data_IF_165689152433
#
_entry.id   IF_165689152433
#
_cell.length_a   1.000
_cell.length_b   1.000
_cell.length_c   1.000
_cell.angle_alpha   90.00
_cell.angle_beta   90.00
_cell.angle_gamma   90.00
#
_symmetry.space_group_name_H-M   'P 1'
#
loop_
_entity.id
_entity.type
_entity.pdbx_description
1 polymer ?
#
# COMPACT_ATOMS: atom_id res chain seq x y z
N UNK A 1 39.18 7.86 0.58
CA UNK A 1 37.95 7.53 -0.31
C UNK A 1 37.50 8.91 -0.81
N UNK A 2 37.40 9.27 -2.53
CA UNK A 2 36.41 10.63 -2.39
C UNK A 2 35.36 10.82 -2.06
N UNK A 3 35.09 12.03 -2.19
CA UNK A 3 33.72 12.62 -1.78
C UNK A 3 32.79 12.29 -2.64
N UNK A 4 31.45 12.66 -1.90
CA UNK A 4 30.46 12.30 -2.93
C UNK A 4 30.04 11.20 -3.60
N UNK A 5 30.05 10.03 -2.20
CA UNK A 5 29.61 8.70 -3.06
C UNK A 5 27.96 8.22 -2.90
N UNK A 6 27.33 9.75 -2.17
CA UNK A 6 26.12 9.34 -1.79
C UNK A 6 24.83 9.80 -2.72
N UNK A 7 24.25 9.43 -3.58
CA UNK A 7 23.07 10.42 -4.21
C UNK A 7 22.57 11.28 -3.17
N UNK A 8 22.45 12.32 -3.49
CA UNK A 8 21.17 13.23 -3.04
C UNK A 8 20.03 12.43 -2.76
N UNK A 9 19.87 11.70 -3.60
CA UNK A 9 18.38 11.19 -3.68
C UNK A 9 18.26 10.39 -2.65
N UNK A 10 19.08 9.80 -1.83
CA UNK A 10 19.00 8.91 -0.55
C UNK A 10 18.30 9.32 0.42
N UNK A 11 18.58 10.80 0.85
CA UNK A 11 18.07 12.15 1.62
C UNK A 11 16.37 11.64 1.75
N UNK A 12 15.90 11.30 0.64
CA UNK A 12 14.40 11.37 0.53
C UNK A 12 13.80 10.12 0.72
N UNK A 13 14.82 8.95 1.14
CA UNK A 13 14.38 7.74 1.39
C UNK A 13 13.78 7.48 2.59
N UNK A 14 12.46 7.43 2.97
CA UNK A 14 11.29 7.15 4.40
C UNK A 14 11.08 6.07 4.14
N UNK A 15 10.77 5.04 5.77
CA UNK A 15 10.14 3.93 5.10
C UNK A 15 9.79 3.89 6.52
N UNK A 16 8.55 4.60 7.10
CA UNK A 16 7.98 4.56 8.48
C UNK A 16 7.78 3.02 9.34
N UNK A 17 7.32 2.13 8.30
CA UNK A 17 7.13 0.66 8.86
C UNK A 17 8.18 0.06 9.24
N UNK A 18 9.44 0.50 8.43
CA UNK A 18 10.51 -0.45 9.08
C UNK A 18 11.26 0.59 10.41
N UNK A 19 11.51 1.51 10.60
CA UNK A 19 11.76 2.47 11.52
C UNK A 19 11.13 1.77 12.83
N UNK A 20 9.59 1.39 12.96
CA UNK A 20 9.05 1.29 13.89
C UNK A 20 9.65 -0.39 14.17
N UNK A 21 9.34 -1.35 13.68
CA UNK A 21 10.22 -2.41 13.62
C UNK A 21 11.73 -2.43 14.48
N UNK A 22 12.35 -1.43 14.14
CA UNK A 22 13.70 -1.62 14.59
C UNK A 22 13.74 -0.77 16.35
N UNK A 23 12.63 -0.23 16.42
CA UNK A 23 12.27 0.55 18.03
C UNK A 23 11.10 -1.04 18.33
N UNK A 24 10.94 -1.41 17.98
CA UNK A 24 9.56 -2.57 18.27
C UNK A 24 10.88 -4.19 19.01
N UNK A 25 12.01 -3.96 18.15
CA UNK A 25 13.09 -4.88 18.43
C UNK A 25 13.89 -4.78 19.82
N UNK A 26 13.89 -2.97 20.14
CA UNK A 26 14.52 -2.77 21.34
C UNK A 26 13.87 -2.99 22.35
N UNK A 27 12.52 -2.96 22.22
CA UNK A 27 11.43 -3.03 23.04
C UNK A 27 11.35 -4.53 23.94
N UNK A 28 11.20 -5.28 22.65
CA UNK A 28 11.64 -6.85 22.98
C UNK A 28 12.57 -6.98 23.57
N UNK A 29 13.47 -6.64 23.23
CA UNK A 29 14.79 -6.56 24.05
C UNK A 29 15.06 -6.58 26.10
N UNK A 30 13.79 -5.54 26.07
CA UNK A 30 13.72 -5.67 27.42
C UNK A 30 12.71 -6.32 28.15
N UNK A 31 12.43 -7.42 27.50
CA UNK A 31 11.52 -8.60 27.61
C UNK A 31 9.97 -8.27 27.63
N UNK A 32 9.46 -7.59 26.74
CA UNK A 32 7.92 -7.29 26.32
C UNK A 32 7.68 -8.00 25.05
N UNK A 33 6.81 -9.15 25.16
CA UNK A 33 6.52 -9.47 23.96
C UNK A 33 5.44 -8.72 22.79
N UNK A 34 5.72 -8.49 21.57
CA UNK A 34 5.69 -8.03 20.71
C UNK A 34 4.15 -8.20 19.37
N UNK A 35 3.31 -7.61 19.56
CA UNK A 35 2.12 -8.11 18.50
C UNK A 35 2.39 -7.13 17.59
N UNK A 36 2.85 -7.36 16.48
CA UNK A 36 3.34 -6.58 14.90
C UNK A 36 1.76 -6.87 14.21
N UNK A 37 1.39 -5.14 14.54
CA UNK A 37 0.11 -5.23 13.86
C UNK A 37 0.39 -4.20 12.64
N UNK A 38 1.72 -4.21 12.59
CA UNK A 38 2.11 -2.97 11.27
C UNK A 38 2.60 -3.41 10.08
N UNK A 39 3.03 -5.09 10.12
CA UNK A 39 3.37 -5.35 8.87
C UNK A 39 2.03 -6.09 7.96
N UNK A 40 2.07 -5.46 6.52
CA UNK A 40 1.06 -6.49 5.78
C UNK A 40 1.50 -7.16 4.90
N UNK A 41 1.50 -8.39 5.76
CA UNK A 41 2.56 -10.26 5.96
C UNK A 41 1.51 -10.70 6.24
N UNK A 42 0.44 -11.45 5.14
CA UNK A 42 -0.44 -12.57 5.74
C UNK A 42 0.09 -13.74 6.46
N UNK A 43 1.38 -13.77 5.72
CA UNK A 43 1.91 -15.42 5.89
C UNK A 43 2.63 -15.15 7.46
N UNK A 44 2.96 -13.95 7.74
CA UNK A 44 3.54 -13.80 8.65
C UNK A 44 2.62 -13.65 10.29
N UNK A 45 1.75 -13.82 9.41
CA UNK A 45 0.09 -13.45 10.35
C UNK A 45 -1.02 -14.39 10.87
N UNK A 46 0.17 -15.77 9.85
CA UNK A 46 -0.21 -17.53 9.70
C UNK A 46 -1.57 -17.32 8.90
N UNK A 47 -2.19 -16.66 8.31
CA UNK A 47 -2.76 -16.73 7.05
C UNK A 47 -1.92 -18.07 6.01
N UNK A 48 -2.86 -18.89 5.74
CA UNK A 48 -2.19 -20.60 5.00
C UNK A 48 -2.55 -20.16 3.71
N UNK A 49 -1.44 -20.00 2.78
CA UNK A 49 -1.31 -20.13 1.66
C UNK A 49 -2.80 -21.93 0.97
N UNK A 50 -3.56 -21.36 -0.12
CA UNK A 50 -4.28 -22.86 0.17
C UNK A 50 -4.04 -23.86 -0.49
N UNK A 51 -4.55 -24.83 -0.28
CA UNK A 51 -3.70 -26.63 -0.20
C UNK A 51 -3.52 -26.63 -2.35
N UNK A 52 -4.82 -25.83 -2.97
CA UNK A 52 -4.83 -25.88 -4.47
C UNK A 52 -3.75 -24.90 -5.40
N UNK A 53 -3.76 -23.98 -4.39
CA UNK A 53 -2.27 -22.80 -5.04
C UNK A 53 -1.19 -23.36 -4.87
N UNK A 54 -1.15 -23.94 -3.76
CA UNK A 54 0.27 -24.96 -3.38
C UNK A 54 0.53 -26.10 -4.47
N UNK A 55 -0.42 -26.87 -4.79
CA UNK A 55 -0.81 -28.07 -5.82
C UNK A 55 -0.52 -27.56 -7.22
N UNK A 56 -0.96 -26.33 -7.82
CA UNK A 56 -0.26 -25.67 -8.67
C UNK A 56 0.56 -25.45 -8.81
N UNK A 57 1.62 -24.79 -7.36
CA UNK A 57 2.91 -24.10 -7.93
C UNK A 57 3.78 -25.41 -7.66
N UNK A 58 3.85 -26.60 -6.83
CA UNK A 58 4.21 -27.95 -7.22
C UNK A 58 4.30 -28.10 -8.92
N UNK A 59 3.19 -28.43 -8.90
CA UNK A 59 3.10 -29.24 -10.67
C UNK A 59 4.29 -28.00 -11.65
N UNK A 60 4.47 -26.69 -11.24
CA UNK A 60 5.12 -25.60 -11.96
C UNK A 60 6.79 -25.51 -11.51
N UNK A 61 6.80 -26.21 -10.34
CA UNK A 61 8.61 -26.40 -10.13
C UNK A 61 8.79 -27.83 -11.00
N UNK A 62 7.74 -28.51 -10.98
CA UNK A 62 8.44 -29.39 -11.55
C UNK A 62 8.87 -29.69 -13.38
N UNK A 63 8.58 -28.18 -14.20
CA UNK A 63 8.33 -27.58 -14.86
C UNK A 63 10.32 -27.47 -15.13
N UNK A 64 10.77 -27.47 -16.30
CA UNK A 64 12.22 -27.48 -16.39
C UNK A 64 12.33 -25.63 -16.42
N UNK A 65 11.21 -25.54 -17.17
CA UNK A 65 11.28 -23.45 -17.27
C UNK A 65 11.52 -22.89 -16.09
N UNK A 66 10.53 -23.29 -14.91
CA UNK A 66 10.34 -22.48 -13.77
C UNK A 66 12.02 -22.36 -13.16
N UNK A 67 13.10 -23.29 -13.70
CA UNK A 67 14.00 -23.68 -13.42
C UNK A 67 15.23 -22.10 -13.59
N UNK A 68 15.01 -21.53 -15.61
CA UNK A 68 15.61 -21.26 -15.81
C UNK A 68 15.46 -19.96 -16.02
N UNK A 69 15.76 -18.81 -16.72
CA UNK A 69 15.52 -17.68 -17.22
C UNK A 69 14.50 -17.51 -18.11
N UNK A 70 13.48 -16.43 -17.73
CA UNK A 70 12.29 -15.94 -18.41
C UNK A 70 12.62 -14.96 -19.58
N UNK A 71 11.88 -15.34 -19.95
CA UNK A 71 11.72 -13.53 -21.58
C UNK A 71 11.82 -12.27 -20.54
N UNK A 72 12.44 -11.58 -20.83
CA UNK A 72 12.56 -10.00 -19.74
C UNK A 72 11.68 -9.69 -19.66
N UNK A 73 10.09 -9.34 -20.43
CA UNK A 73 9.04 -9.12 -20.12
C UNK A 73 8.17 -9.94 -19.64
N UNK A 74 8.20 -11.24 -19.48
CA UNK A 74 8.08 -12.74 -18.91
C UNK A 74 7.52 -13.41 -19.37
N UNK A 75 6.94 -14.58 -19.02
CA UNK A 75 6.28 -16.04 -20.13
C UNK A 75 5.17 -15.18 -20.92
N UNK A 76 5.05 -15.46 -21.99
CA UNK A 76 4.32 -15.11 -22.99
C UNK A 76 3.12 -16.37 -22.35
N UNK A 77 3.25 -17.38 -21.69
CA UNK A 77 1.68 -17.84 -21.56
C UNK A 77 1.00 -17.14 -20.32
N UNK A 78 1.95 -16.38 -19.49
CA UNK A 78 1.31 -15.43 -18.57
C UNK A 78 0.72 -14.39 -18.81
N UNK A 79 1.84 -13.52 -20.10
CA UNK A 79 1.16 -12.32 -20.50
C UNK A 79 -0.26 -12.22 -21.07
N UNK A 80 -0.30 -13.52 -22.04
CA UNK A 80 -1.57 -13.92 -22.94
C UNK A 80 -2.78 -13.91 -22.13
N UNK A 81 -2.62 -15.13 -20.68
CA UNK A 81 -3.46 -14.96 -19.65
C UNK A 81 -4.03 -13.97 -18.64
N UNK A 82 -3.24 -12.86 -18.64
CA UNK A 82 -3.07 -11.74 -18.24
C UNK A 82 -3.83 -10.67 -18.87
N UNK A 83 -3.72 -10.48 -20.05
CA UNK A 83 -3.87 -9.65 -21.07
C UNK A 83 -5.92 -10.23 -21.56
N UNK A 84 -6.04 -11.52 -21.50
CA UNK A 84 -7.02 -12.16 -21.82
C UNK A 84 -8.43 -11.88 -20.45
N UNK A 85 -7.39 -11.69 -19.48
CA UNK A 85 -8.41 -11.33 -18.42
C UNK A 85 -8.87 -10.23 -18.31
N UNK A 86 -7.68 -9.31 -18.23
CA UNK A 86 -8.10 -7.50 -18.72
C UNK A 86 -9.00 -7.65 -19.63
N UNK A 87 -8.95 -7.89 -20.83
CA UNK A 87 -10.12 -8.13 -21.75
C UNK A 87 -11.45 -8.64 -21.85
N UNK A 88 -12.16 -9.14 -20.19
CA UNK A 88 -12.90 -10.29 -20.90
C UNK A 88 -13.94 -8.85 -19.65
N UNK A 89 -13.62 -7.74 -19.03
CA UNK A 89 -13.99 -6.77 -18.75
C UNK A 89 -13.78 -5.39 -20.05
N UNK A 90 -15.10 -4.51 -19.65
CA UNK A 90 -15.36 -3.44 -20.66
C UNK A 90 -13.95 -2.65 -20.71
N UNK A 91 -13.99 -1.64 -21.30
CA UNK A 91 -12.74 -0.75 -21.63
C UNK A 91 -11.67 -0.66 -22.49
N UNK A 92 -10.38 -0.65 -21.81
CA UNK A 92 -9.13 -0.39 -22.23
C UNK A 92 -8.83 -1.48 -22.75
N UNK A 93 -8.46 -1.71 -24.03
CA UNK A 93 -8.25 -3.46 -24.79
C UNK A 93 -6.44 -3.48 -24.29
N UNK A 94 -5.60 -4.22 -24.37
CA UNK A 94 -4.01 -4.93 -24.03
C UNK A 94 -4.06 -5.84 -25.07
N UNK A 95 -2.82 -6.07 -25.37
CA UNK A 95 -2.20 -7.12 -26.00
C UNK A 95 -1.29 -7.73 -24.78
N UNK A 96 -1.01 -9.18 -25.14
CA UNK A 96 0.54 -9.79 -24.18
C UNK A 96 1.53 -9.00 -24.04
N UNK A 97 2.08 -8.23 -25.08
CA UNK A 97 3.27 -7.30 -25.27
C UNK A 97 3.00 -6.03 -24.08
N UNK A 98 2.05 -5.70 -24.07
CA UNK A 98 1.67 -4.66 -22.73
C UNK A 98 1.86 -4.83 -21.22
N UNK A 99 1.77 -6.28 -21.43
CA UNK A 99 2.11 -6.52 -19.86
C UNK A 99 3.54 -7.22 -19.49
N UNK A 100 3.97 -6.08 -18.23
CA UNK A 100 5.78 -6.91 -18.21
C UNK A 100 5.87 -7.08 -16.12
N UNK A 101 6.46 -8.44 -16.53
CA UNK A 101 6.65 -8.90 -14.69
C UNK A 101 7.94 -7.97 -14.36
N UNK A 102 7.92 -8.06 -13.15
CA UNK A 102 8.69 -7.30 -11.76
C UNK A 102 9.29 -8.73 -10.82
N UNK A 103 9.92 -7.87 -9.82
CA UNK A 103 10.32 -8.74 -8.65
C UNK A 103 9.17 -7.87 -8.00
N UNK A 104 8.09 -7.96 -8.00
CA UNK A 104 6.91 -7.32 -7.15
C UNK A 104 6.41 -6.44 -7.50
N UNK A 105 5.28 -5.55 -6.56
CA UNK A 105 4.88 -4.39 -7.23
C UNK A 105 6.08 -3.16 -6.42
N UNK A 106 7.11 -3.29 -5.70
CA UNK A 106 8.14 -2.29 -5.06
C UNK A 106 8.92 -1.98 -6.42
N UNK A 107 8.98 -3.35 -7.01
CA UNK A 107 10.31 -3.21 -7.76
C UNK A 107 9.81 -2.15 -8.84
N UNK A 108 8.44 -2.92 -9.73
CA UNK A 108 8.23 -2.32 -10.71
C UNK A 108 7.59 -0.46 -10.00
N UNK A 109 7.77 -0.20 -8.94
CA UNK A 109 7.55 1.40 -8.81
C UNK A 109 8.99 1.57 -8.36
N UNK A 110 10.09 1.08 -7.92
CA UNK A 110 11.43 1.56 -8.14
C UNK A 110 11.71 2.28 -9.28
N UNK A 111 11.33 0.98 -10.36
CA UNK A 111 11.64 1.37 -12.26
C UNK A 111 10.62 2.80 -12.71
N UNK A 112 9.60 2.32 -12.41
CA UNK A 112 8.65 3.55 -13.09
C UNK A 112 9.02 4.70 -12.11
N UNK A 113 8.88 5.08 -11.03
CA UNK A 113 9.77 6.19 -10.95
C UNK A 113 11.26 6.34 -11.20
N UNK A 114 12.33 5.61 -11.46
CA UNK A 114 13.01 5.76 -11.30
C UNK A 114 14.13 5.96 -12.91
N UNK A 115 13.14 5.80 -13.72
CA UNK A 115 12.82 5.85 -15.33
C UNK A 115 12.26 6.87 -16.18
N UNK A 116 11.49 8.06 -15.08
CA UNK A 116 11.11 9.80 -15.58
C UNK A 116 12.31 10.11 -15.50
N UNK A 117 12.10 10.99 -16.24
CA UNK A 117 12.41 12.56 -16.42
C UNK A 117 12.52 12.89 -14.80
N UNK A 118 14.05 13.34 -14.50
CA UNK A 118 13.77 14.31 -13.00
C UNK A 118 12.77 15.22 -12.61
N UNK A 119 12.41 15.74 -14.22
CA UNK A 119 11.77 16.81 -14.60
C UNK A 119 10.08 16.35 -14.65
N UNK A 120 9.73 15.04 -15.08
CA UNK A 120 8.57 14.35 -14.43
C UNK A 120 7.73 13.92 -13.61
N UNK A 121 7.01 14.71 -12.56
CA UNK A 121 6.61 14.44 -11.48
C UNK A 121 4.90 13.83 -11.42
N UNK A 122 5.09 13.23 -10.40
CA UNK A 122 3.82 12.49 -10.27
C UNK A 122 3.37 12.72 -9.34
N UNK A 123 2.25 13.61 -8.87
CA UNK A 123 1.28 13.64 -8.20
C UNK A 123 0.68 12.27 -7.15
N UNK A 124 0.64 12.38 -6.21
CA UNK A 124 0.51 11.19 -5.34
C UNK A 124 -0.66 11.15 -4.00
N UNK A 125 -1.42 10.15 -3.96
CA UNK A 125 -2.69 10.80 -2.42
C UNK A 125 -1.72 10.69 -1.45
N UNK A 126 -2.58 11.46 -0.40
CA UNK A 126 -2.21 12.12 0.76
C UNK A 126 -3.25 11.42 2.03
N UNK A 127 -3.03 10.42 2.43
CA UNK A 127 -2.26 9.66 2.82
C UNK A 127 -1.36 8.52 1.84
N UNK A 128 -0.25 7.84 1.22
CA UNK A 128 -0.08 6.93 0.57
C UNK A 128 1.00 5.89 0.93
N UNK A 129 0.58 4.75 0.66
CA UNK A 129 2.36 3.67 0.90
C UNK A 129 3.53 4.22 0.23
N UNK A 130 4.01 4.45 1.65
CA UNK A 130 5.50 5.22 1.17
C UNK A 130 6.47 5.27 0.60
N UNK A 131 6.25 3.75 -0.32
CA UNK A 131 6.92 3.25 -1.15
C UNK A 131 6.96 3.99 -2.70
N UNK A 132 5.81 4.90 -3.13
CA UNK A 132 5.61 5.10 -3.56
C UNK A 132 5.72 7.20 -3.86
N UNK A 133 5.73 7.11 -2.61
CA UNK A 133 5.70 8.62 -2.06
C UNK A 133 7.37 8.81 -2.23
N UNK A 134 8.12 8.05 -1.61
CA UNK A 134 9.97 7.91 -1.36
C UNK A 134 10.42 7.76 -2.80
N UNK A 135 9.86 7.03 -4.04
CA UNK A 135 10.53 6.69 -4.67
C UNK A 135 10.26 7.84 -5.85
N UNK A 136 8.97 8.71 -5.69
CA UNK A 136 8.55 10.27 -6.11
C UNK A 136 9.75 11.13 -5.62
N UNK A 137 9.60 10.94 -4.47
CA UNK A 137 10.90 11.83 -4.03
C UNK A 137 12.25 11.62 -3.92
N UNK A 138 13.00 10.55 -4.27
CA UNK A 138 13.93 10.43 -4.77
C UNK A 138 14.55 10.09 -6.12
N UNK A 139 13.54 10.37 -7.01
CA UNK A 139 13.48 10.29 -8.62
C UNK A 139 13.94 11.76 -8.75
N UNK A 140 13.56 13.04 -8.08
CA UNK A 140 13.54 14.17 -8.30
C UNK A 140 14.45 15.18 -7.23
N UNK A 141 15.17 13.95 -6.04
CA UNK A 141 15.63 14.36 -5.46
C UNK A 141 14.69 15.38 -4.70
N UNK A 142 13.31 15.75 -4.25
CA UNK A 142 13.08 17.11 -3.69
C UNK A 142 11.84 16.38 -3.03
N UNK A 143 10.94 17.44 -2.16
CA UNK A 143 9.57 16.37 -1.57
C UNK A 143 8.77 15.65 -2.34
N UNK A 144 7.92 14.91 -2.34
CA UNK A 144 6.70 14.50 -3.31
C UNK A 144 5.83 15.25 -3.34
N UNK A 145 4.93 15.70 -4.27
CA UNK A 145 3.87 16.52 -4.54
C UNK A 145 2.78 15.48 -4.40
N UNK A 146 1.66 15.54 -3.45
CA UNK A 146 0.48 15.24 -3.31
C UNK A 146 -0.90 15.74 -3.17
N UNK A 147 -1.80 15.34 -3.33
CA UNK A 147 -2.73 15.57 -3.35
C UNK A 147 -3.79 15.31 -2.25
N UNK A 148 -5.06 15.86 -1.39
CA UNK A 148 -5.09 14.92 -0.11
C UNK A 148 -6.02 14.17 -0.29
N UNK A 149 -6.46 13.49 0.42
CA UNK A 149 -7.31 12.69 0.75
C UNK A 149 -8.63 13.11 2.00
N UNK A 150 -9.49 13.33 1.61
CA UNK A 150 -10.73 13.82 2.54
C UNK A 150 -11.06 13.09 3.81
N UNK A 151 -9.82 12.58 5.31
CA UNK A 151 -10.65 12.17 6.52
C UNK A 151 -12.55 12.63 6.83
N UNK A 152 -13.08 13.08 6.57
CA UNK A 152 -14.33 13.41 6.41
C UNK A 152 -15.15 12.75 5.73
N UNK A 153 -14.80 12.92 4.57
CA UNK A 153 -15.53 12.32 3.14
C UNK A 153 -15.04 10.82 3.09
N UNK A 154 -14.72 10.03 3.82
CA UNK A 154 -14.19 8.56 3.83
C UNK A 154 -12.78 8.07 2.95
N UNK A 155 -12.05 9.54 2.99
CA UNK A 155 -10.44 9.29 2.82
C UNK A 155 -10.38 9.17 1.35
N UNK A 156 -11.48 9.74 0.60
CA UNK A 156 -11.87 10.23 -1.10
C UNK A 156 -11.16 11.30 -1.02
N UNK A 157 -10.69 11.26 -2.56
CA UNK A 157 -9.64 12.50 -3.07
C UNK A 157 -10.35 13.56 -2.91
N UNK A 158 -9.75 14.56 -2.60
CA UNK A 158 -10.19 15.87 -2.69
C UNK A 158 -9.84 16.39 -4.16
N UNK A 159 -10.55 16.61 -4.96
CA UNK A 159 -10.80 16.57 -6.75
C UNK A 159 -10.56 18.14 -7.28
N UNK A 160 -10.61 19.22 -5.93
CA UNK A 160 -10.33 20.71 -6.45
C UNK A 160 -8.71 20.65 -5.85
N UNK A 161 -8.61 20.27 -4.88
CA UNK A 161 -7.04 20.35 -4.58
C UNK A 161 -6.42 19.66 -5.32
N UNK A 162 -6.77 18.21 -6.06
CA UNK A 162 -5.56 17.57 -7.08
C UNK A 162 -5.74 18.32 -8.41
N UNK A 163 -6.43 19.36 -8.89
CA UNK A 163 -6.99 20.51 -9.72
C UNK A 163 -5.94 21.49 -9.42
N UNK A 164 -5.88 22.00 -8.45
CA UNK A 164 -5.15 23.46 -8.30
C UNK A 164 -3.57 23.22 -7.82
N UNK A 165 -3.37 21.61 -7.75
CA UNK A 165 -2.00 21.53 -7.62
C UNK A 165 -1.41 20.87 -9.17
N UNK A 166 -2.49 20.44 -10.04
CA UNK A 166 -1.62 19.93 -11.21
C UNK A 166 -1.66 21.55 -11.81
N UNK A 167 -2.59 22.66 -11.51
CA UNK A 167 -2.55 24.15 -12.54
C UNK A 167 -1.38 24.70 -11.59
N UNK A 168 -0.86 24.48 -10.46
CA UNK A 168 0.06 25.05 -10.04
C UNK A 168 1.52 24.31 -10.02
N UNK A 169 1.87 23.38 -10.54
CA UNK A 169 3.24 22.75 -10.97
C UNK A 169 2.48 22.22 -12.11
N UNK A 170 3.54 22.62 -12.92
CA UNK A 170 3.54 22.35 -14.34
C UNK A 170 4.25 20.90 -14.79
N UNK A 171 5.25 21.08 -14.13
CA UNK A 171 6.29 19.76 -13.73
C UNK A 171 5.31 18.14 -13.36
N UNK A 172 3.87 18.41 -12.74
CA UNK A 172 3.16 17.10 -12.93
C UNK A 172 2.99 16.35 -14.39
N UNK A 173 3.02 15.36 -14.59
CA UNK A 173 3.51 14.32 -15.47
C UNK A 173 2.11 13.45 -15.86
N UNK A 174 2.10 13.10 -14.06
CA UNK A 174 0.99 12.21 -13.75
C UNK A 174 0.18 11.94 -12.33
N UNK A 175 -0.50 11.22 -12.13
CA UNK A 175 -1.54 11.36 -11.55
C UNK A 175 -1.42 9.65 -10.78
N UNK A 176 -0.77 9.17 -9.94
CA UNK A 176 -0.85 8.17 -9.10
C UNK A 176 -2.64 7.96 -8.01
N UNK A 177 -2.72 7.14 -8.24
CA UNK A 177 -4.28 6.18 -7.47
C UNK A 177 -4.01 5.06 -6.94
N UNK A 178 -4.00 4.82 -5.48
CA UNK A 178 -4.45 3.56 -5.16
C UNK A 178 -5.39 2.85 -4.56
N UNK A 179 -5.79 2.29 -5.06
CA UNK A 179 -7.04 2.03 -5.00
C UNK A 179 -7.28 0.38 -5.26
N UNK A 180 -7.64 -0.62 -3.91
CA UNK A 180 -8.14 0.13 -2.42
C UNK A 180 -7.05 0.59 -1.86
N UNK A 181 -6.78 1.57 -1.48
CA UNK A 181 -6.34 2.24 -0.42
C UNK A 181 -5.49 1.95 0.60
N UNK A 182 -3.90 2.10 0.56
CA UNK A 182 -3.22 1.61 2.03
C UNK A 182 -2.68 3.09 2.18
N UNK A 183 -2.56 3.76 3.25
CA UNK A 183 -3.28 3.28 4.66
C UNK A 183 -4.68 2.66 5.18
N UNK A 184 -5.06 3.27 4.10
CA UNK A 184 -7.03 4.12 4.98
C UNK A 184 -7.58 2.84 4.74
N UNK A 185 -7.38 1.61 3.66
CA UNK A 185 -8.69 0.99 3.43
C UNK A 185 -9.74 1.29 2.67
N UNK A 186 -10.35 2.83 2.53
CA UNK A 186 -10.56 3.21 1.53
C UNK A 186 -11.03 2.71 0.24
N UNK A 187 -12.05 3.10 -0.53
CA UNK A 187 -12.22 2.39 -2.07
C UNK A 187 -12.95 3.42 -2.97
N UNK A 188 -11.80 3.76 -4.37
CA UNK A 188 -12.97 4.97 -4.80
C UNK A 188 -13.93 4.45 -5.43
N UNK A 189 -15.06 4.96 -5.69
CA UNK A 189 -16.39 4.64 -6.35
C UNK A 189 -15.87 5.08 -8.09
N UNK A 190 -16.54 4.69 -8.56
CA UNK A 190 -17.11 4.53 -10.07
C UNK A 190 -16.35 6.02 -10.71
N UNK A 191 -17.54 6.91 -10.36
CA UNK A 191 -17.62 8.33 -10.26
C UNK A 191 -16.08 9.09 -9.92
N UNK A 192 -15.68 8.76 -8.96
CA UNK A 192 -14.35 9.60 -8.47
C UNK A 192 -13.15 8.94 -9.58
N UNK A 193 -13.43 7.81 -9.75
CA UNK A 193 -11.99 7.49 -10.76
C UNK A 193 -12.45 8.20 -12.17
N UNK A 194 -13.78 8.12 -12.73
CA UNK A 194 -13.72 8.80 -13.73
C UNK A 194 -13.66 10.37 -13.70
N UNK A 195 -13.75 11.06 -12.38
CA UNK A 195 -13.52 12.11 -12.57
C UNK A 195 -12.05 12.88 -12.19
N UNK A 196 -10.79 11.71 -11.96
CA UNK A 196 -9.36 11.71 -11.81
C UNK A 196 -9.24 10.89 -13.46
N UNK A 197 -9.63 10.79 -13.93
CA UNK A 197 -9.16 10.04 -15.68
C UNK A 197 -9.70 11.08 -16.54
N UNK A 198 -11.07 12.26 -16.24
CA UNK A 198 -11.22 13.49 -16.74
C UNK A 198 -10.11 14.55 -16.30
N UNK A 199 -9.62 14.57 -15.21
CA UNK A 199 -8.75 15.59 -15.10
C UNK A 199 -7.13 15.24 -16.07
N UNK A 200 -6.63 13.92 -15.90
CA UNK A 200 -5.76 13.15 -16.67
C UNK A 200 -6.01 13.69 -18.09
N UNK A 201 -7.01 13.52 -18.57
CA UNK A 201 -7.33 13.90 -19.95
C UNK A 201 -7.27 15.46 -20.40
N UNK A 202 -8.10 16.37 -19.54
CA UNK A 202 -8.17 17.99 -19.69
C UNK A 202 -6.46 18.65 -19.69
N UNK A 203 -5.75 17.91 -18.86
CA UNK A 203 -4.57 18.21 -18.95
C UNK A 203 -2.93 17.45 -19.10
N UNK A 204 -3.52 16.33 -19.94
CA UNK A 204 -2.50 15.87 -20.85
C UNK A 204 -1.51 15.00 -19.61
N UNK A 205 -2.06 14.20 -18.64
CA UNK A 205 -0.99 13.57 -17.67
C UNK A 205 -1.99 11.87 -18.11
N UNK A 206 -0.47 11.55 -17.94
CA UNK A 206 -0.69 10.29 -17.75
C UNK A 206 -1.32 9.08 -16.25
N UNK A 207 -1.77 8.31 -15.89
CA UNK A 207 -2.31 8.03 -15.01
C UNK A 207 -1.04 6.27 -14.02
N UNK A 208 -0.81 6.34 -13.14
CA UNK A 208 -0.29 4.98 -12.38
C UNK A 208 -1.09 4.18 -11.44
N UNK A 209 -1.83 3.37 -11.37
CA UNK A 209 -3.01 3.06 -10.08
C UNK A 209 -2.06 1.57 -10.01
N UNK A 210 -2.01 1.99 -8.67
CA UNK A 210 -1.43 0.92 -7.33
C UNK A 210 -2.75 -0.04 -7.12
N UNK A 211 -3.11 -1.44 -8.01
CA UNK A 211 -4.63 -1.87 -7.82
C UNK A 211 -4.27 -3.21 -7.14
N UNK A 212 -3.14 -3.12 -6.24
CA UNK A 212 -2.96 -4.88 -5.47
C UNK A 212 -3.75 -5.04 -4.87
N UNK A 213 -4.68 -4.33 -3.99
CA UNK A 213 -5.69 -5.30 -3.28
C UNK A 213 -6.87 -4.59 -4.17
N UNK A 214 -6.93 -4.84 -5.30
CA UNK A 214 -8.40 -4.62 -5.62
C UNK A 214 -10.04 -5.40 -6.22
N UNK A 215 -8.84 -7.12 -5.77
CA UNK A 215 -9.69 -8.27 -5.72
C UNK A 215 -10.16 -8.58 -3.77
N UNK A 216 -9.48 -7.04 -2.89
CA UNK A 216 -10.08 -7.32 -1.55
C UNK A 216 -10.92 -6.41 -1.35
N UNK A 217 -11.92 -5.96 -2.58
CA UNK A 217 -12.92 -4.74 -2.40
C UNK A 217 -14.15 -5.56 -1.18
N UNK A 218 -14.28 -5.19 -0.03
CA UNK A 218 -15.65 -5.76 0.71
C UNK A 218 -16.84 -5.73 -0.06
N UNK A 219 -17.49 -6.68 0.48
CA UNK A 219 -18.74 -6.85 -0.24
C UNK A 219 -20.07 -5.82 -0.24
N UNK A 220 -20.57 -5.34 -0.86
CA UNK A 220 -21.66 -4.42 -1.07
C UNK A 220 -20.82 -2.91 -1.39
N UNK A 221 -19.54 -2.91 -1.78
CA UNK A 221 -18.65 -1.85 -2.18
C UNK A 221 -18.25 -1.82 -3.66
N UNK A 222 -18.66 -0.75 -4.17
CA UNK A 222 -18.83 -0.40 -5.48
C UNK A 222 -17.49 0.05 -6.40
N UNK A 223 -16.77 -0.31 -6.94
CA UNK A 223 -14.85 0.35 -7.43
C UNK A 223 -15.47 -0.19 -9.22
N UNK A 224 -14.35 0.30 -9.84
CA UNK A 224 -13.98 -0.51 -10.94
C UNK A 224 -12.19 -0.41 -11.24
N UNK A 225 -11.62 -1.47 -12.69
CA UNK A 225 -10.45 -1.24 -12.33
C UNK A 225 -10.35 -0.21 -13.09
N UNK A 226 -8.93 0.29 -13.51
CA UNK A 226 -8.57 1.87 -13.87
C UNK A 226 -8.94 1.28 -15.47
N UNK A 227 -8.57 0.18 -15.68
CA UNK A 227 -8.79 -0.46 -17.39
C UNK A 227 -10.50 -0.14 -17.56
N UNK A 228 -11.36 -0.12 -17.19
CA UNK A 228 -12.89 -0.49 -17.24
C UNK A 228 -13.03 1.64 -17.61
N UNK A 229 -12.18 2.56 -16.68
CA UNK A 229 -12.95 4.17 -16.98
C UNK A 229 -11.35 4.67 -18.04
N UNK A 230 -10.55 4.21 -17.85
CA UNK A 230 -9.05 5.02 -18.49
C UNK A 230 -9.40 4.93 -20.06
N UNK A 231 -10.43 5.13 -20.55
CA UNK A 231 -10.81 4.28 -21.78
C UNK A 231 -10.13 4.88 -23.33
N UNK A 232 -9.50 6.43 -22.89
CA UNK A 232 -8.50 7.19 -23.74
C UNK A 232 -7.37 7.90 -23.23
N UNK A 233 -7.07 7.66 -22.06
CA UNK A 233 -5.80 8.22 -20.96
C UNK A 233 -4.73 6.80 -21.54
N UNK A 234 -3.59 7.32 -21.61
CA UNK A 234 -2.00 6.29 -21.00
C UNK A 234 -2.14 6.09 -19.83
N UNK A 235 -2.33 4.63 -19.75
CA UNK A 235 -1.77 4.30 -17.99
C UNK A 235 -1.13 3.71 -17.55
N UNK A 236 -0.33 3.07 -16.33
CA UNK A 236 0.36 1.69 -15.92
C UNK A 236 -0.46 1.29 -14.76
N UNK A 237 -1.00 0.10 -14.75
CA UNK A 237 -1.60 -0.14 -13.51
C UNK A 237 -0.56 -1.41 -13.00
N UNK A 238 -0.41 -1.65 -11.67
CA UNK A 238 0.25 -1.86 -10.86
C UNK A 238 -0.69 -3.34 -10.55
N UNK A 239 -0.09 -4.71 -10.55
CA UNK A 239 -0.74 -5.47 -10.21
C UNK A 239 0.45 -7.13 -9.41
N UNK A 240 0.16 -7.39 -8.87
CA UNK A 240 0.73 -8.87 -8.24
C UNK A 240 0.10 -9.90 -7.48
N UNK A 241 0.15 -11.01 -7.41
CA UNK A 241 -0.10 -12.06 -6.73
C UNK A 241 -0.05 -12.09 -5.10
N UNK A 242 1.02 -11.05 -4.73
CA UNK A 242 1.52 -10.69 -2.49
C UNK A 242 -0.11 -10.72 -2.03
N UNK A 243 -1.21 -10.26 -2.45
CA UNK A 243 -2.02 -9.92 -1.23
C UNK A 243 -3.39 -10.79 -1.53
N UNK A 244 -3.53 -11.20 -2.95
CA UNK A 244 -4.78 -11.90 -3.08
C UNK A 244 -4.74 -12.97 -3.31
N UNK A 245 -3.42 -14.16 -3.29
CA UNK A 245 -2.75 -15.04 -3.09
C UNK A 245 -2.42 -15.39 -2.04
N UNK A 246 -2.08 -14.50 -0.96
CA UNK A 246 -1.41 -14.25 0.29
C UNK A 246 0.16 -14.90 -0.18
N UNK A 247 0.41 -14.51 -0.78
CA UNK A 247 1.53 -14.93 -1.80
C UNK A 247 2.89 -14.48 -1.63
N UNK A 248 3.66 -13.01 -0.73
CA UNK A 248 4.15 -11.69 -0.82
C UNK A 248 6.10 -12.46 -0.90
N UNK A 249 5.89 -14.22 -0.54
CA UNK A 249 7.38 -14.31 -0.86
C UNK A 249 7.71 -14.81 -2.33
N UNK A 250 6.69 -14.85 -3.08
CA UNK A 250 6.33 -15.52 -4.64
C UNK A 250 7.52 -13.73 -5.35
N UNK A 251 7.71 -13.09 -5.13
CA UNK A 251 8.20 -11.81 -5.65
C UNK A 251 7.47 -11.97 -6.92
N UNK A 252 6.67 -12.29 -7.31
CA UNK A 252 5.27 -12.06 -8.96
C UNK A 252 4.60 -10.71 -8.76
N UNK A 253 5.06 -9.42 -9.60
CA UNK A 253 3.85 -8.54 -9.63
C UNK A 253 4.63 -8.05 -11.50
N UNK A 254 3.56 -7.52 -11.67
CA UNK A 254 3.56 -6.92 -13.32
C UNK A 254 2.86 -5.39 -13.44
N UNK A 255 3.11 -5.07 -14.10
CA UNK A 255 2.25 -3.53 -14.98
C UNK A 255 1.49 -4.21 -15.88
N UNK A 256 0.33 -3.56 -16.20
CA UNK A 256 -0.17 -3.38 -17.48
C UNK A 256 -0.24 -1.59 -17.95
N UNK A 257 0.25 -1.97 -19.29
CA UNK A 257 0.08 -0.87 -20.11
C UNK A 257 -1.29 -0.77 -20.68
N UNK A 258 -1.73 0.61 -20.34
CA UNK A 258 -2.96 0.60 -21.27
C UNK A 258 -3.15 1.87 -22.18
N UNK A 259 -3.85 1.68 -23.63
CA UNK A 259 -3.62 2.97 -24.19
C UNK A 259 -2.10 3.48 -24.91
N UNK A 260 -1.46 2.69 -24.67
CA UNK A 260 0.24 3.02 -25.03
C UNK A 260 0.29 3.69 -26.20
N UNK A 261 -0.76 3.47 -27.58
CA UNK A 261 -0.23 4.20 -28.70
C UNK A 261 -1.01 4.85 -28.99
N UNK A 262 -1.64 6.06 -28.09
CA UNK A 262 -2.48 7.22 -28.07
C UNK A 262 -1.37 8.39 -27.76
N UNK A 263 -0.21 8.09 -26.99
CA UNK A 263 0.76 8.82 -26.89
C UNK A 263 2.12 8.75 -27.47
N UNK A 264 3.11 9.20 -28.18
CA UNK A 264 4.43 9.18 -28.54
C UNK A 264 5.47 8.75 -27.55
N UNK A 265 5.13 10.01 -26.53
CA UNK A 265 6.36 10.44 -25.02
C UNK A 265 5.79 9.18 -23.96
N UNK A 266 5.14 8.70 -24.19
CA UNK A 266 4.11 7.61 -22.97
C UNK A 266 5.42 6.38 -23.71
N UNK A 267 4.64 6.10 -24.90
CA UNK A 267 5.15 4.75 -25.32
C UNK A 267 6.51 4.90 -25.34
N UNK A 268 7.40 5.95 -25.90
CA UNK A 268 9.03 6.06 -25.30
C UNK A 268 9.48 5.78 -24.10
N UNK A 269 8.15 6.26 -23.25
CA UNK A 269 8.44 5.90 -21.40
C UNK A 269 8.27 4.39 -21.02
N UNK A 270 7.40 4.10 -21.90
CA UNK A 270 7.41 2.17 -21.58
C UNK A 270 8.48 1.37 -22.27
N UNK A 271 8.85 2.18 -23.14
CA UNK A 271 10.31 1.52 -23.67
C UNK A 271 11.37 2.13 -23.33
N UNK A 272 11.88 2.35 -22.30
CA UNK A 272 12.74 2.54 -21.51
C UNK A 272 12.50 1.76 -20.38
N UNK A 273 11.75 1.98 -19.85
CA UNK A 273 11.28 0.65 -18.70
C UNK A 273 11.50 -0.77 -19.08
N UNK A 274 11.13 -1.08 -20.33
CA UNK A 274 11.42 -2.44 -21.11
C UNK A 274 12.95 -2.54 -20.98
N UNK A 275 13.32 -1.56 -21.60
CA UNK A 275 15.48 -1.49 -21.64
C UNK A 275 15.95 -1.80 -20.51
N UNK A 276 15.37 -1.01 -19.31
CA UNK A 276 15.66 -0.96 -18.16
C UNK A 276 15.66 -2.51 -17.18
N UNK A 277 14.64 -3.59 -18.08
CA UNK A 277 14.65 -4.60 -17.53
C UNK A 277 15.70 -5.81 -18.17
N UNK A 278 15.65 -5.14 -19.41
CA UNK A 278 16.74 -6.20 -19.52
C UNK A 278 17.98 -5.99 -19.38
N UNK A 279 18.61 -5.10 -18.37
CA UNK A 279 19.67 -4.88 -17.06
C UNK A 279 19.35 -6.29 -16.50
N UNK A 280 18.31 -6.60 -16.08
CA UNK A 280 18.28 -7.31 -14.70
C UNK A 280 17.81 -9.07 -15.44
N UNK A 281 17.90 -8.96 -16.96
CA UNK A 281 17.81 -10.52 -17.55
C UNK A 281 16.68 -10.50 -17.37
N UNK A 282 15.64 -10.73 -16.08
CA UNK A 282 14.08 -11.10 -16.16
C UNK A 282 13.61 -11.60 -14.80
N UNK A 283 12.28 -11.31 -14.22
CA UNK A 283 12.06 -11.60 -12.82
C UNK A 283 11.99 -13.11 -12.29
N UNK A 284 11.33 -13.12 -11.61
CA UNK A 284 11.36 -14.55 -10.78
C UNK A 284 9.99 -15.42 -11.99
N UNK A 285 10.71 -16.72 -12.47
CA UNK A 285 10.29 -17.28 -13.06
C UNK A 285 8.95 -18.41 -12.74
N UNK A 286 9.27 -19.51 -11.99
CA UNK A 286 8.51 -20.27 -11.48
C UNK A 286 7.03 -19.56 -10.95
N UNK A 287 6.65 -18.53 -10.25
CA UNK A 287 5.24 -17.81 -9.61
C UNK A 287 4.56 -17.21 -11.23
N UNK A 288 6.04 -16.63 -12.18
CA UNK A 288 5.04 -16.60 -13.68
C UNK A 288 3.92 -17.56 -14.22
N UNK A 289 4.53 -18.84 -14.23
CA UNK A 289 3.60 -20.09 -14.72
C UNK A 289 2.92 -20.65 -13.87
N UNK A 290 2.78 -20.42 -12.70
CA UNK A 290 1.74 -20.37 -11.93
C UNK A 290 0.05 -19.24 -12.14
N UNK A 291 0.19 -18.29 -12.22
CA UNK A 291 -0.52 -16.94 -12.63
C UNK A 291 -1.65 -17.59 -13.43
N UNK A 292 -1.12 -18.08 -14.86
CA UNK A 292 -2.59 -18.76 -15.78
C UNK A 292 -3.30 -19.55 -15.32
N UNK A 293 -2.42 -20.78 -14.38
CA UNK A 293 -3.28 -21.61 -13.83
C UNK A 293 -4.32 -21.37 -12.32
N UNK A 294 -3.61 -20.74 -12.09
CA UNK A 294 -4.34 -20.03 -10.49
C UNK A 294 -5.28 -19.47 -10.82
N UNK A 295 -5.33 -18.19 -11.84
CA UNK A 295 -6.30 -17.29 -12.74
C UNK A 295 -7.74 -17.90 -13.52
N UNK A 296 -6.99 -19.34 -13.91
CA UNK A 296 -8.19 -19.88 -14.81
C UNK A 296 -9.12 -20.91 -13.69
N UNK A 297 -8.45 -21.21 -12.48
CA UNK A 297 -9.29 -22.07 -11.70
C UNK A 297 -10.13 -21.68 -11.05
N UNK A 298 -11.19 -22.70 -11.04
CA UNK A 298 -12.77 -22.41 -10.73
C UNK A 298 -12.68 -21.80 -9.30
N UNK A 299 -11.87 -22.29 -8.39
CA UNK A 299 -11.89 -21.91 -7.39
C UNK A 299 -11.17 -20.20 -6.90
N UNK A 300 -10.87 -19.64 -7.56
CA UNK A 300 -10.04 -18.92 -7.62
C UNK A 300 -10.96 -17.47 -7.07
N UNK A 301 -11.88 -17.50 -7.91
CA UNK A 301 -12.96 -16.25 -7.74
C UNK A 301 -13.70 -16.63 -5.97
N UNK A 302 -13.75 -17.73 -5.83
CA UNK A 302 -14.63 -18.33 -4.33
C UNK A 302 -13.68 -17.97 -3.52
N UNK A 303 -11.94 -17.73 -3.49
CA UNK A 303 -11.08 -17.45 -3.01
C UNK A 303 -10.74 -16.42 -2.54
N UNK A 304 -11.16 -15.48 -3.40
CA UNK A 304 -11.14 -13.83 -3.56
C UNK A 304 -12.04 -13.43 -2.82
N UNK A 305 -13.91 -14.05 -2.76
CA UNK A 305 -14.83 -13.80 -1.88
C UNK A 305 -14.76 -13.94 -0.79
N UNK A 306 -14.18 -14.91 -0.24
CA UNK A 306 -14.37 -15.83 0.90
C UNK A 306 -13.17 -14.41 1.90
N UNK A 307 -11.70 -13.90 1.02
CA UNK A 307 -11.00 -13.63 1.82
C UNK A 307 -11.76 -11.92 1.66
N UNK A 308 -12.53 -11.46 0.75
CA UNK A 308 -13.12 -10.32 1.24
C UNK A 308 -14.25 -10.03 2.30
N UNK A 309 -15.17 -11.30 2.05
CA UNK A 309 -16.22 -11.06 3.25
C UNK A 309 -15.05 -11.58 4.43
N UNK A 310 -13.98 -12.13 5.08
CA UNK A 310 -13.37 -12.24 5.79
C UNK A 310 -12.73 -11.08 6.79
N UNK A 311 -12.05 -9.86 5.52
CA UNK A 311 -11.69 -8.84 5.81
C UNK A 311 -12.65 -7.84 6.43
N UNK A 312 -14.16 -7.64 5.47
CA UNK A 312 -15.10 -6.98 5.78
C UNK A 312 -15.57 -7.51 7.21
N UNK A 313 -15.62 -8.62 7.56
CA UNK A 313 -15.94 -8.61 8.85
C UNK A 313 -15.00 -8.60 10.07
N UNK A 314 -14.12 -8.95 10.09
CA UNK A 314 -12.74 -7.82 10.91
C UNK A 314 -12.76 -6.55 11.05
N UNK A 315 -12.94 -6.07 10.11
CA UNK A 315 -12.92 -4.73 10.16
C UNK A 315 -14.34 -4.00 10.61
N UNK A 316 -15.44 -4.79 10.36
CA UNK A 316 -16.66 -4.57 11.38
C UNK A 316 -16.46 -4.50 12.49
N UNK A 317 -15.36 -5.79 13.19
CA UNK A 317 -14.91 -6.33 14.62
C UNK A 317 -14.27 -5.09 15.37
N UNK A 318 -12.99 -4.17 14.34
CA UNK A 318 -12.26 -3.44 14.91
C UNK A 318 -12.95 -2.26 15.09
N UNK A 319 -13.96 -1.65 14.10
CA UNK A 319 -14.34 -0.59 14.24
C UNK A 319 -15.38 -0.61 15.53
N UNK A 320 -16.60 -1.49 15.67
CA UNK A 320 -17.24 -1.45 17.17
C UNK A 320 -16.19 -1.55 18.04
N UNK A 321 -15.29 -2.32 18.69
CA UNK A 321 -14.30 -2.36 19.31
C UNK A 321 -13.60 -0.84 19.64
N UNK A 322 -13.17 0.37 18.44
CA UNK A 322 -12.68 1.57 18.85
C UNK A 322 -13.60 2.58 18.50
N UNK A 323 -14.95 3.16 17.52
CA UNK A 323 -15.71 3.81 17.65
C UNK A 323 -16.06 4.41 18.85
N UNK A 324 -16.16 4.15 20.11
CA UNK A 324 -16.56 4.14 21.40
C UNK A 324 -15.79 4.97 22.01
N UNK A 325 -14.75 5.61 21.28
CA UNK A 325 -13.51 6.02 21.81
C UNK A 325 -13.55 7.24 21.49
N UNK A 326 -13.84 8.40 22.83
CA UNK A 326 -13.91 9.31 22.66
C UNK A 326 -12.35 10.28 22.30
N UNK A 327 -12.42 11.17 21.16
CA UNK A 327 -10.97 11.67 20.98
C UNK A 327 -10.27 11.54 20.05
N UNK A 328 -10.94 10.04 18.84
CA UNK A 328 -10.41 9.80 17.55
C UNK A 328 -11.53 9.48 17.31
N UNK A 329 -11.41 9.44 15.60
CA UNK A 329 -12.26 9.13 14.51
C UNK A 329 -11.65 7.93 14.04
N UNK A 330 -12.59 6.58 13.62
CA UNK A 330 -12.18 5.45 13.05
C UNK A 330 -13.10 5.29 11.92
N UNK A 331 -11.85 5.37 10.56
CA UNK A 331 -12.04 5.02 9.42
C UNK A 331 -12.83 3.74 9.26
N UNK A 332 -14.08 3.19 8.94
CA UNK A 332 -14.58 1.40 8.68
C UNK A 332 -13.69 1.57 6.77
N UNK A 333 -13.04 0.29 7.11
CA UNK A 333 -12.07 0.23 5.74
C UNK A 333 -13.23 -0.71 5.10
N UNK A 334 -13.40 -0.57 3.39
CA UNK A 334 -14.14 -0.74 2.51
C UNK A 334 -13.32 -1.90 1.80
N UNK A 335 -11.96 -2.12 2.06
CA UNK A 335 -10.90 -2.67 1.28
C UNK A 335 -9.68 -3.28 1.80
N UNK A 336 -8.52 -3.91 0.91
CA UNK A 336 -7.36 -4.70 1.95
C UNK A 336 -7.55 -4.73 3.11
N UNK A 337 -6.56 -4.77 3.64
CA UNK A 337 -6.35 -5.19 5.31
C UNK A 337 -5.74 -4.35 6.26
N UNK A 338 -6.39 -3.26 6.12
CA UNK A 338 -5.77 -1.98 6.68
C UNK A 338 -6.59 -0.94 7.37
N UNK A 339 -6.82 -0.62 8.76
CA UNK A 339 -7.70 0.32 9.27
C UNK A 339 -6.58 1.34 9.82
N UNK A 340 -7.61 2.96 9.25
CA UNK A 340 -6.92 4.01 10.36
C UNK A 340 -7.59 4.26 11.30
N UNK A 341 -6.76 5.05 12.35
CA UNK A 341 -7.38 5.61 13.54
C UNK A 341 -7.09 7.18 13.34
N UNK A 342 -7.53 8.17 13.32
CA UNK A 342 -6.73 9.70 13.89
C UNK A 342 -7.57 9.90 14.79
N UNK A 343 -6.29 11.13 15.62
CA UNK A 343 -6.62 11.92 16.65
C UNK A 343 -7.28 12.86 16.27
N UNK A 344 -8.58 13.67 17.02
CA UNK A 344 -9.10 14.48 16.72
C UNK A 344 -8.39 15.90 17.30
N UNK A 345 -8.90 17.07 16.81
CA UNK A 345 -7.69 18.42 16.88
C UNK A 345 -8.11 18.47 18.36
N UNK A 346 -6.75 19.05 19.01
CA UNK A 346 -6.52 18.91 20.50
C UNK A 346 -6.56 17.64 21.42
N UNK A 347 -6.72 16.36 20.97
CA UNK A 347 -6.33 15.15 21.56
C UNK A 347 -5.16 14.94 21.71
N UNK A 348 -4.02 15.33 20.78
CA UNK A 348 -3.01 15.13 21.63
C UNK A 348 -2.20 16.47 21.80
N UNK A 349 -2.22 16.48 23.40
CA UNK A 349 -1.73 17.78 23.73
C UNK A 349 -0.01 17.56 24.44
N UNK A 350 0.79 16.63 24.06
CA UNK A 350 2.14 16.67 24.44
C UNK A 350 1.89 16.12 26.11
N UNK A 351 0.97 16.15 26.74
CA UNK A 351 0.81 15.93 28.28
C UNK A 351 0.71 14.02 28.18
N UNK A 352 -0.33 13.61 26.75
CA UNK A 352 -0.75 12.31 26.83
C UNK A 352 0.33 11.20 27.73
N UNK A 353 0.22 10.24 28.37
CA UNK A 353 1.13 9.20 29.06
C UNK A 353 0.67 7.71 28.58
N UNK A 354 0.69 6.67 28.96
CA UNK A 354 0.63 5.52 28.87
C UNK A 354 1.48 4.52 30.13
N UNK A 355 1.57 4.23 30.92
CA UNK A 355 1.84 3.58 32.03
C UNK A 355 2.96 2.44 31.65
N UNK A 356 4.25 2.41 31.29
CA UNK A 356 5.19 1.67 31.30
C UNK A 356 5.77 0.71 32.73
N UNK A 357 5.76 -0.56 32.87
CA UNK A 357 6.23 -0.96 34.26
C UNK A 357 7.75 -1.47 34.31
N UNK A 358 8.54 -1.13 33.46
CA UNK A 358 9.75 -1.04 33.46
C UNK A 358 10.79 0.41 33.48
N UNK A 359 11.31 0.40 34.28
CA UNK A 359 12.07 2.13 34.79
C UNK A 359 12.86 2.27 33.11
N UNK A 360 13.85 1.11 32.78
CA UNK A 360 14.57 0.87 31.94
C UNK A 360 14.11 1.07 30.67
N UNK A 361 12.80 0.85 30.44
CA UNK A 361 12.07 0.89 28.80
C UNK A 361 11.41 2.41 28.93
N UNK A 362 10.87 2.20 30.36
CA UNK A 362 10.04 4.04 30.06
C UNK A 362 11.26 4.69 29.87
N UNK A 363 12.36 4.84 30.21
CA UNK A 363 13.22 6.20 29.66
C UNK A 363 13.89 5.98 28.24
N UNK A 364 13.73 4.38 27.10
CA UNK A 364 13.98 4.05 26.00
C UNK A 364 12.76 5.27 25.52
N UNK A 365 11.34 4.58 25.68
CA UNK A 365 10.25 5.38 25.02
C UNK A 365 10.40 6.88 25.28
N UNK A 366 10.55 7.56 26.62
CA UNK A 366 10.64 8.77 26.43
C UNK A 366 11.85 9.44 25.59
N UNK A 367 13.01 8.97 25.48
CA UNK A 367 14.26 8.65 24.53
C UNK A 367 13.57 9.34 23.00
N UNK A 368 12.58 8.56 22.79
CA UNK A 368 12.24 8.10 21.50
C UNK A 368 11.31 9.10 21.38
N UNK A 369 10.61 9.48 22.16
CA UNK A 369 9.55 10.75 22.27
C UNK A 369 10.13 12.23 22.12
N UNK A 370 11.33 12.22 22.41
CA UNK A 370 11.61 13.84 22.19
C UNK A 370 12.00 14.29 20.38
N UNK A 371 11.15 15.04 20.37
CA UNK A 371 11.15 15.77 18.95
C UNK A 371 10.15 15.06 17.77
N UNK A 372 9.91 13.97 18.56
CA UNK A 372 8.86 13.17 17.18
C UNK A 372 7.65 13.84 17.37
N UNK A 373 6.74 13.30 15.91
CA UNK A 373 5.64 13.70 15.88
C UNK A 373 4.45 13.31 17.19
N UNK A 374 3.15 13.54 17.05
CA UNK A 374 2.47 13.22 18.43
C UNK A 374 1.96 11.91 18.18
N UNK A 375 1.72 11.78 17.14
CA UNK A 375 0.85 10.48 16.61
C UNK A 375 2.26 9.41 17.17
N UNK A 376 3.57 9.34 16.27
CA UNK A 376 4.75 8.67 16.22
C UNK A 376 4.89 9.09 18.38
N UNK A 377 4.79 9.77 19.01
CA UNK A 377 4.73 9.30 20.47
C UNK A 377 3.75 8.31 21.06
N UNK A 378 2.74 8.46 20.89
CA UNK A 378 1.42 7.20 21.29
C UNK A 378 1.69 6.07 20.48
N UNK A 379 2.48 5.82 19.27
CA UNK A 379 2.39 4.65 18.69
C UNK A 379 4.32 3.73 19.77
N UNK A 380 5.09 4.62 20.05
CA UNK A 380 6.03 4.71 20.80
C UNK A 380 5.67 4.11 22.67
N UNK A 381 4.41 5.07 22.76
CA UNK A 381 4.56 4.34 24.08
C UNK A 381 3.33 3.52 24.16
N UNK A 382 2.37 3.20 23.03
CA UNK A 382 1.45 2.11 22.92
C UNK A 382 2.39 0.57 22.72
N UNK A 383 3.39 0.71 22.43
CA UNK A 383 4.38 -0.62 22.15
C UNK A 383 4.99 -0.73 23.55
N UNK A 384 6.10 0.58 24.05
CA UNK A 384 6.48 0.35 25.31
C UNK A 384 5.36 -0.23 26.26
N UNK A 385 4.46 -0.23 26.48
CA UNK A 385 3.31 -0.02 27.94
C UNK A 385 2.32 -1.19 27.26
N UNK A 386 2.24 -1.76 26.07
CA UNK A 386 1.07 -2.92 25.44
C UNK A 386 1.89 -3.69 24.49
N UNK A 387 3.12 -3.71 24.11
CA UNK A 387 3.69 -4.81 23.00
C UNK A 387 2.92 -4.59 21.84
N UNK A 388 2.27 -3.93 21.19
CA UNK A 388 1.17 -3.78 20.15
C UNK A 388 2.36 -2.42 19.08
N UNK A 389 2.11 -3.49 18.14
CA UNK A 389 2.80 -2.51 17.37
C UNK A 389 2.24 -1.79 16.25
N UNK A 390 1.64 -0.75 15.96
CA UNK A 390 1.28 -0.08 14.61
C UNK A 390 1.94 0.86 14.19
N UNK A 391 1.73 1.49 12.93
CA UNK A 391 2.07 2.51 12.37
C UNK A 391 1.81 4.03 12.40
N UNK A 392 2.40 4.86 12.79
CA UNK A 392 1.75 6.79 12.97
C UNK A 392 1.44 7.09 11.62
N UNK A 393 0.37 7.59 11.24
CA UNK A 393 -0.43 7.98 10.10
C UNK A 393 0.45 9.18 9.37
N UNK A 394 1.30 9.88 10.37
CA UNK A 394 1.99 10.44 9.52
C UNK A 394 3.59 10.21 8.65
N UNK A 395 3.69 8.74 9.29
CA UNK A 395 4.58 8.23 8.08
C UNK A 395 4.61 7.95 7.20
N UNK A 396 3.11 8.15 6.71
CA UNK A 396 2.37 7.84 5.21
C UNK A 396 1.67 9.18 4.49
N UNK A 397 3.01 10.14 5.20
CA UNK A 397 3.04 11.70 4.45
C UNK A 397 1.75 12.32 4.17
N UNK A 398 1.29 12.10 5.60
CA UNK A 398 -0.38 13.05 5.69
C UNK A 398 0.06 13.76 6.60
N UNK A 399 -0.70 15.14 7.28
CA UNK A 399 -0.88 15.84 7.80
C UNK A 399 -1.49 15.40 9.34
N UNK A 400 -2.08 14.29 8.77
CA UNK A 400 -3.34 13.93 9.98
C UNK A 400 -2.38 13.35 10.93
N UNK A 401 -2.52 13.27 12.44
CA UNK A 401 -1.79 12.83 13.50
C UNK A 401 -2.55 11.57 13.63
N UNK A 402 -2.49 10.34 13.49
CA UNK A 402 -3.41 9.08 13.71
C UNK A 402 -2.36 7.77 13.57
N UNK A 403 -2.91 6.72 13.47
CA UNK A 403 -2.19 5.59 13.21
C UNK A 403 -2.74 4.28 11.93
N UNK A 404 -2.10 3.75 11.57
CA UNK A 404 -2.49 2.36 10.90
C UNK A 404 -2.66 1.13 11.43
N UNK A 405 -3.47 0.33 11.52
CA UNK A 405 -2.82 -1.43 11.76
C UNK A 405 -3.62 -2.42 10.77
N UNK A 406 -3.15 -3.55 10.96
CA UNK A 406 -3.70 -4.38 10.17
C UNK A 406 -4.84 -5.56 10.34
N UNK A 407 -5.46 -5.82 9.55
CA UNK A 407 -6.59 -7.01 9.78
C UNK A 407 -6.12 -8.86 9.80
N UNK A 408 -4.71 -8.63 9.96
CA UNK A 408 -4.34 -9.68 9.38
C UNK A 408 -4.18 -10.98 10.45
N UNK A 409 -4.32 -10.58 11.52
CA UNK A 409 -4.58 -11.44 12.65
C UNK A 409 -5.52 -13.01 12.72
N UNK A 410 -5.18 -13.84 12.45
CA UNK A 410 -5.52 -15.32 12.53
C UNK A 410 -6.38 -15.71 13.33
N UNK A 411 -6.07 -15.56 14.72
CA UNK A 411 -6.66 -16.21 15.96
C UNK A 411 -7.78 -15.23 16.43
N UNK A 412 -8.72 -15.49 16.56
CA UNK A 412 -10.29 -14.64 16.92
C UNK A 412 -10.14 -14.37 18.49
N UNK A 413 -8.86 -14.73 19.34
CA UNK A 413 -8.91 -14.46 20.36
C UNK A 413 -7.83 -13.61 20.80
N UNK A 414 -6.79 -13.78 20.17
CA UNK A 414 -5.87 -12.69 20.07
C UNK A 414 -6.78 -11.52 19.48
N UNK A 415 -6.79 -11.58 17.99
CA UNK A 415 -7.61 -10.41 17.37
C UNK A 415 -8.72 -9.48 18.30
N UNK A 416 -9.26 -10.20 18.76
CA UNK A 416 -10.44 -9.34 20.04
C UNK A 416 -9.50 -8.78 21.17
N UNK A 417 -8.36 -9.56 21.20
CA UNK A 417 -7.40 -9.20 22.56
C UNK A 417 -7.03 -7.24 22.16
N UNK A 418 -6.54 -7.81 20.60
CA UNK A 418 -5.96 -6.57 20.44
C UNK A 418 -6.54 -5.55 20.00
N UNK A 419 -7.61 -5.45 19.61
CA UNK A 419 -8.86 -4.23 19.68
C UNK A 419 -9.27 -3.62 20.46
N UNK A 420 -9.57 -4.54 22.00
CA UNK A 420 -10.11 -4.04 22.54
C UNK A 420 -8.79 -3.63 23.61
N UNK A 421 -7.74 -4.05 23.53
CA UNK A 421 -6.42 -3.49 24.12
C UNK A 421 -5.86 -2.00 23.57
N UNK A 422 -6.40 -2.05 22.26
CA UNK A 422 -6.25 -1.23 21.62
C UNK A 422 -7.38 0.31 22.08
N UNK A 423 -8.28 -0.10 22.28
CA UNK A 423 -9.16 0.99 22.87
C UNK A 423 -9.13 1.08 23.98
N UNK A 424 -8.90 0.45 25.18
CA UNK A 424 -8.08 0.68 26.52
C UNK A 424 -7.19 1.62 26.63
N UNK A 425 -5.76 1.29 25.87
CA UNK A 425 -5.10 2.03 25.81
C UNK A 425 -5.05 3.63 24.71
N UNK A 426 -5.98 3.64 24.11
CA UNK A 426 -6.58 4.95 23.01
C UNK A 426 -6.97 5.38 24.51
N UNK A 427 -8.32 5.11 25.41
CA UNK A 427 -9.13 5.71 26.57
C UNK A 427 -7.92 6.27 27.38
N UNK A 428 -7.17 5.39 27.83
CA UNK A 428 -6.20 5.88 28.90
C UNK A 428 -4.98 6.85 28.14
N UNK A 429 -4.75 7.01 27.63
CA UNK A 429 -3.92 7.87 27.01
C UNK A 429 -4.22 9.32 26.54
N UNK A 430 -5.17 9.67 26.64
CA UNK A 430 -6.54 10.73 25.93
C UNK A 430 -6.53 11.06 27.26
N UNK A 431 -7.21 10.49 28.06
CA UNK A 431 -7.71 10.85 29.71
C UNK A 431 -6.61 11.65 30.30
N UNK A 432 -5.17 10.91 30.22
CA UNK A 432 -4.36 11.44 30.89
C UNK A 432 -4.08 13.23 30.73
N UNK A 433 -4.19 13.71 29.23
CA UNK A 433 -3.86 14.82 29.26
C UNK A 433 -4.73 15.56 29.21
N UNK A 434 -6.03 15.07 29.37
CA UNK A 434 -7.17 15.79 30.26
C UNK A 434 -6.61 16.48 31.65
N UNK A 435 -6.50 15.58 32.57
CA UNK A 435 -6.00 15.38 33.95
C UNK A 435 -4.83 16.55 34.18
N UNK A 436 -4.35 17.00 33.01
CA UNK A 436 -2.73 17.83 33.33
C UNK A 436 -3.19 18.94 32.82
N UNK A 437 -4.63 19.19 31.96
CA UNK A 437 -4.82 20.67 31.42
C UNK A 437 -5.85 21.17 32.29
#
# INVERSE_FOLDING_TARGET
>A
MRADLVSPSSAHLSYAIRDIVKFGELVRQHGLDITWENIGDPVAKGEPIEPWIRQIYHDVVDRDESWGYCPTEGFREAQEALAAHVNERPGARISPADIIFFNGVADAVAKVYGFLSPHARIIGPSPAYSTHSSAESAHCALPHITYDLDPNNGWLPDLEDLRHKIQTYPSIAGILIINPNNPTGAVYPVEVLEKIVALAREFGLFLIADEIYIHMVYPGVETAHLSEVALDVPAIVMRGISKELPWPGSRCGWIEVLNRSLDQNFSAYVDSLIAAKRLEVCSTSGPQLAVPRVFGDSRYAVHLSRRAQMFAARAEEAYKALSSVRGIKVHKAQGAFYMTVLFEPGALNGKNQLPIASPGLRDVVERQCKGAAPDWCFVYRLLGSRGICVVPLTGFYTPHPGFRFTLLETDDAKRAWIFRTLAEALAEYLITGEVAA
#
